data_IF_082188877069
#
_entry.id   IF_082188877069
#
_cell.length_a   1.000
_cell.length_b   1.000
_cell.length_c   1.000
_cell.angle_alpha   90.00
_cell.angle_beta   90.00
_cell.angle_gamma   90.00
#
_symmetry.space_group_name_H-M   'P 1'
#
loop_
_entity.id
_entity.type
_entity.pdbx_description
1 polymer ?
#
# COMPACT_ATOMS: atom_id res chain seq x y z
N UNK A 1 11.16 54.27 7.17
CA UNK A 1 9.54 53.53 7.79
C UNK A 1 8.83 53.12 6.88
N UNK A 2 9.14 51.92 6.33
CA UNK A 2 8.38 50.92 5.43
C UNK A 2 7.13 50.87 6.06
N UNK A 3 5.82 51.37 6.33
CA UNK A 3 4.55 51.42 6.49
C UNK A 3 4.27 49.74 5.96
N UNK A 4 4.02 48.51 6.74
CA UNK A 4 3.23 47.52 6.27
C UNK A 4 2.03 47.59 5.90
N UNK A 5 1.61 47.78 5.24
CA UNK A 5 -0.15 47.87 4.70
C UNK A 5 -0.85 46.50 5.22
N UNK A 6 -1.10 46.78 6.54
CA UNK A 6 -1.78 45.61 7.03
C UNK A 6 -3.12 45.39 5.95
N UNK A 7 -3.75 44.29 5.71
CA UNK A 7 -4.71 43.89 4.66
C UNK A 7 -5.85 44.37 5.68
N UNK A 8 -7.04 45.02 5.05
CA UNK A 8 -8.17 45.35 5.73
C UNK A 8 -9.00 44.38 5.92
N UNK A 9 -9.28 43.65 4.86
CA UNK A 9 -9.76 42.57 4.82
C UNK A 9 -9.10 41.38 5.43
N UNK A 10 -9.62 40.44 6.54
CA UNK A 10 -8.99 39.51 7.48
C UNK A 10 -9.60 38.23 6.84
N UNK A 11 -9.00 37.08 6.28
CA UNK A 11 -9.16 36.42 6.03
C UNK A 11 -8.35 34.99 6.44
N UNK A 12 -8.23 33.81 6.38
CA UNK A 12 -7.21 32.66 6.74
C UNK A 12 -7.20 32.65 5.32
N UNK A 13 -5.55 32.30 5.01
CA UNK A 13 -4.78 33.06 3.42
C UNK A 13 -4.83 31.03 2.88
N UNK A 14 -4.84 30.10 3.81
CA UNK A 14 -5.21 29.03 3.54
C UNK A 14 -5.83 27.78 4.27
N UNK A 15 -6.94 27.42 3.57
CA UNK A 15 -8.00 26.10 4.75
C UNK A 15 -8.21 25.03 4.15
N UNK A 16 -7.67 23.67 4.55
CA UNK A 16 -7.78 22.30 4.52
C UNK A 16 -8.99 21.51 4.44
N UNK A 17 -9.63 20.71 3.90
CA UNK A 17 -11.09 19.91 3.48
C UNK A 17 -10.69 18.90 2.86
N UNK A 18 -11.78 17.82 3.28
CA UNK A 18 -11.78 16.85 2.57
C UNK A 18 -13.09 16.64 1.62
N UNK A 19 -13.33 15.55 1.00
CA UNK A 19 -14.81 15.64 -0.38
C UNK A 19 -15.65 15.58 0.60
N UNK A 20 -17.26 15.40 0.42
CA UNK A 20 -18.80 15.47 1.01
C UNK A 20 -18.62 16.55 2.45
N UNK A 21 -17.09 16.84 3.29
CA UNK A 21 -17.17 17.71 3.88
C UNK A 21 -17.93 18.75 4.04
N UNK A 22 -17.20 19.80 4.70
CA UNK A 22 -18.08 21.57 4.69
C UNK A 22 -16.65 22.19 4.98
N UNK A 23 -16.63 23.41 4.68
CA UNK A 23 -15.25 24.29 4.93
C UNK A 23 -16.45 25.67 5.26
N UNK A 24 -15.39 26.40 5.91
CA UNK A 24 -16.14 27.22 6.75
C UNK A 24 -15.23 28.61 5.41
N UNK A 25 -14.91 29.44 5.08
CA UNK A 25 -14.57 30.22 4.62
C UNK A 25 -14.83 31.54 5.53
N UNK A 26 -13.32 32.37 6.69
CA UNK A 26 -13.97 33.24 7.33
C UNK A 26 -13.18 34.68 6.31
N UNK A 27 -14.42 35.67 6.78
CA UNK A 27 -14.06 37.17 5.79
C UNK A 27 -14.10 37.97 6.92
N UNK A 28 -13.73 38.97 7.38
CA UNK A 28 -13.92 39.76 8.36
C UNK A 28 -13.20 41.23 7.89
N UNK A 29 -13.99 42.60 7.82
CA UNK A 29 -13.56 43.95 7.70
C UNK A 29 -12.80 44.60 9.13
N UNK A 30 -11.70 44.86 8.93
CA UNK A 30 -10.83 45.22 10.20
C UNK A 30 -10.98 46.73 10.19
N UNK A 31 -11.62 46.85 11.14
CA UNK A 31 -11.77 48.64 11.61
C UNK A 31 -12.01 49.17 10.28
N UNK A 32 -13.79 49.39 10.62
CA UNK A 32 -14.25 50.32 9.44
C UNK A 32 -13.87 51.75 9.56
N UNK A 33 -13.80 52.22 10.81
CA UNK A 33 -13.68 53.41 11.09
C UNK A 33 -14.63 54.68 10.54
N UNK A 34 -14.53 55.03 9.71
CA UNK A 34 -14.77 56.40 8.76
C UNK A 34 -15.44 55.38 7.49
N UNK A 35 -15.16 54.89 7.02
CA UNK A 35 -15.48 53.75 5.54
C UNK A 35 -16.94 53.16 5.57
N UNK A 36 -17.35 53.27 5.08
CA UNK A 36 -19.19 52.42 4.87
C UNK A 36 -18.89 51.59 4.06
N UNK A 37 -19.50 50.26 4.38
CA UNK A 37 -19.25 48.71 4.00
C UNK A 37 -20.49 49.12 2.90
N UNK A 38 -21.04 48.76 1.75
CA UNK A 38 -22.26 48.60 0.93
C UNK A 38 -22.64 47.22 0.36
N UNK A 39 -21.38 46.17 0.02
CA UNK A 39 -21.75 44.92 -0.26
C UNK A 39 -20.44 44.19 0.12
N UNK A 40 -20.76 42.91 0.04
CA UNK A 40 -19.52 41.70 0.35
C UNK A 40 -19.77 40.85 -1.16
N UNK A 41 -19.18 40.81 -1.73
CA UNK A 41 -18.82 39.53 -2.53
C UNK A 41 -17.66 38.54 -2.47
N UNK A 42 -18.03 37.19 -2.89
CA UNK A 42 -16.94 36.20 -2.44
C UNK A 42 -17.38 35.67 -3.96
N UNK A 43 -16.02 35.13 -4.62
CA UNK A 43 -15.91 34.80 -6.13
C UNK A 43 -14.48 34.13 -5.72
N UNK A 44 -14.87 33.08 -6.54
CA UNK A 44 -14.29 31.81 -7.02
C UNK A 44 -13.63 31.84 -8.26
N UNK A 45 -12.17 31.72 -8.01
CA UNK A 45 -10.89 31.63 -8.84
C UNK A 45 -10.04 30.06 -8.92
N UNK A 46 -10.59 29.44 -10.07
CA UNK A 46 -10.44 28.38 -10.40
C UNK A 46 -8.63 28.24 -11.07
N UNK A 47 -9.22 28.82 -12.12
CA UNK A 47 -7.57 29.52 -13.24
C UNK A 47 -7.80 31.03 -12.83
N UNK A 48 -6.31 31.66 -12.99
CA UNK A 48 -5.67 32.77 -12.58
C UNK A 48 -6.72 33.56 -13.72
N UNK A 49 -7.32 35.22 -13.18
CA UNK A 49 -8.01 35.49 -13.84
C UNK A 49 -9.74 35.18 -14.69
N UNK A 50 -9.89 33.98 -13.98
CA UNK A 50 -11.36 33.74 -14.28
C UNK A 50 -12.15 33.37 -13.10
N UNK A 51 -12.75 34.50 -12.72
CA UNK A 51 -13.90 34.72 -11.49
C UNK A 51 -15.01 34.98 -12.01
N UNK A 52 -15.77 34.41 -10.84
CA UNK A 52 -17.23 33.84 -10.80
C UNK A 52 -17.89 34.00 -9.41
N UNK A 53 -18.41 34.87 -9.08
CA UNK A 53 -19.41 35.09 -8.15
C UNK A 53 -19.75 34.33 -8.01
N UNK A 54 -20.06 33.84 -6.44
CA UNK A 54 -20.27 32.85 -5.46
C UNK A 54 -21.35 32.73 -4.83
N UNK A 55 -21.12 34.13 -3.96
CA UNK A 55 -22.26 34.55 -2.96
C UNK A 55 -21.96 35.79 -3.27
N UNK A 56 -23.10 36.86 -2.70
CA UNK A 56 -23.13 38.17 -2.82
C UNK A 56 -23.75 38.59 -1.70
N UNK A 57 -24.36 39.61 -0.61
CA UNK A 57 -24.65 39.71 0.21
C UNK A 57 -24.78 41.31 0.30
N UNK A 58 -26.25 42.18 0.19
CA UNK A 58 -26.08 43.15 0.08
C UNK A 58 -27.44 43.64 1.55
N UNK A 59 -27.43 44.86 2.09
CA UNK A 59 -28.04 44.75 3.25
C UNK A 59 -29.53 44.98 2.72
N UNK A 60 -29.83 45.94 1.53
CA UNK A 60 -31.22 45.91 0.97
C UNK A 60 -31.81 44.93 0.49
N UNK A 61 -31.16 44.25 -0.18
CA UNK A 61 -31.55 42.98 -1.38
C UNK A 61 -30.87 42.03 -0.72
N UNK A 62 -30.21 41.46 0.70
CA UNK A 62 -30.14 40.10 0.89
C UNK A 62 -29.29 39.44 -0.05
N UNK A 63 -29.10 38.16 0.59
CA UNK A 63 -28.08 37.61 -0.07
C UNK A 63 -28.55 36.45 -0.99
N UNK A 64 -27.65 36.56 -2.64
CA UNK A 64 -27.31 36.14 -3.51
C UNK A 64 -26.34 35.07 -3.39
N UNK A 65 -26.59 33.96 -4.51
CA UNK A 65 -25.66 32.32 -5.22
C UNK A 65 -26.12 32.28 -6.42
N UNK A 66 -25.39 33.12 -7.14
CA UNK A 66 -25.29 33.14 -8.46
C UNK A 66 -24.57 32.03 -9.46
N UNK A 67 -23.35 31.07 -9.07
CA UNK A 67 -23.00 30.41 -9.35
C UNK A 67 -23.70 29.12 -9.53
N UNK A 68 -24.29 28.20 -10.87
CA UNK A 68 -24.91 26.75 -10.66
C UNK A 68 -24.13 25.84 -9.61
N UNK A 69 -23.14 25.97 -9.79
CA UNK A 69 -22.20 24.82 -9.48
C UNK A 69 -22.07 24.63 -8.17
N UNK A 70 -22.13 26.02 -7.27
CA UNK A 70 -22.36 25.50 -5.74
C UNK A 70 -23.87 25.75 -5.34
N UNK A 71 -24.61 25.82 -6.31
CA UNK A 71 -26.31 25.87 -6.03
C UNK A 71 -26.43 24.62 -4.96
N UNK A 72 -27.21 25.10 -3.70
CA UNK A 72 -27.35 24.87 -2.51
C UNK A 72 -26.19 23.88 -1.71
N UNK A 73 -25.34 24.69 -2.03
CA UNK A 73 -24.00 24.34 -1.26
C UNK A 73 -23.50 25.15 -1.02
N UNK A 74 -23.75 27.13 -0.94
CA UNK A 74 -22.89 27.88 -0.42
C UNK A 74 -24.31 28.55 0.77
N UNK A 75 -23.72 28.97 1.74
CA UNK A 75 -24.83 29.82 2.54
C UNK A 75 -23.65 31.23 3.31
N UNK A 76 -24.37 32.43 3.52
CA UNK A 76 -23.61 32.84 4.62
C UNK A 76 -24.02 32.44 6.24
N UNK A 77 -22.96 32.62 7.32
CA UNK A 77 -22.59 32.10 8.24
C UNK A 77 -23.76 33.41 9.12
N UNK A 78 -23.68 34.75 9.10
CA UNK A 78 -24.14 35.48 9.88
C UNK A 78 -25.27 36.37 8.91
N UNK A 79 -24.90 36.23 7.62
CA UNK A 79 -25.46 36.79 6.27
C UNK A 79 -25.58 38.91 7.07
N UNK A 80 -24.29 39.15 7.23
CA UNK A 80 -23.83 40.39 7.52
C UNK A 80 -22.82 41.39 6.95
N UNK A 81 -22.65 42.37 6.69
CA UNK A 81 -21.32 42.97 6.24
C UNK A 81 -20.34 42.89 7.17
N UNK A 82 -20.73 42.98 8.50
CA UNK A 82 -19.67 42.80 9.44
C UNK A 82 -18.85 41.17 9.59
N UNK A 83 -19.45 40.21 9.60
CA UNK A 83 -19.19 38.93 9.40
C UNK A 83 -20.05 38.45 8.08
N UNK A 84 -19.45 38.46 7.00
CA UNK A 84 -20.03 37.59 5.26
C UNK A 84 -19.58 36.69 5.59
N UNK A 85 -18.64 35.77 6.44
CA UNK A 85 -18.01 34.59 6.26
C UNK A 85 -18.85 33.68 5.93
N UNK A 86 -18.42 32.67 4.41
CA UNK A 86 -19.41 31.64 4.11
C UNK A 86 -19.26 30.67 4.29
N UNK A 87 -20.23 29.18 4.86
CA UNK A 87 -19.92 27.81 4.55
C UNK A 87 -20.12 27.41 3.39
N UNK A 88 -19.39 26.33 3.11
CA UNK A 88 -19.24 25.33 1.69
C UNK A 88 -19.48 23.87 2.28
N UNK A 89 -20.65 23.56 1.62
CA UNK A 89 -21.12 22.22 2.14
C UNK A 89 -20.68 21.11 0.39
N UNK A 90 -21.00 19.88 1.21
CA UNK A 90 -20.88 18.89 0.28
C UNK A 90 -19.69 19.18 -1.40
N UNK A 91 -18.74 19.22 0.01
CA UNK A 91 -17.36 19.98 -1.15
C UNK A 91 -17.21 18.76 -2.02
N UNK A 92 -16.30 19.28 -3.05
CA UNK A 92 -16.13 18.57 -4.49
C UNK A 92 -14.60 18.99 -4.61
N UNK A 93 -13.94 17.45 -5.28
CA UNK A 93 -11.99 17.85 -5.49
C UNK A 93 -12.34 18.94 -6.03
N UNK A 94 -13.55 19.55 -7.08
CA UNK A 94 -12.92 20.61 -8.17
C UNK A 94 -13.46 22.19 -7.08
N UNK A 95 -13.56 21.72 -6.05
CA UNK A 95 -13.54 22.97 -5.47
C UNK A 95 -12.68 23.96 -5.04
N UNK A 96 -11.15 23.57 -5.06
CA UNK A 96 -10.20 23.24 -4.97
C UNK A 96 -9.84 24.35 -5.86
N UNK A 97 -9.18 25.87 -5.26
CA UNK A 97 -9.08 27.06 -5.81
C UNK A 97 -8.56 27.96 -4.44
N UNK A 98 -8.71 29.45 -5.52
CA UNK A 98 -8.73 30.94 -4.81
C UNK A 98 -10.42 30.99 -5.02
N UNK A 99 -10.40 31.90 -3.01
CA UNK A 99 -11.71 32.15 -2.81
C UNK A 99 -11.37 33.56 -2.16
N UNK A 100 -11.98 34.81 -3.08
CA UNK A 100 -11.72 36.19 -2.64
C UNK A 100 -12.91 36.86 -2.24
N UNK A 101 -12.75 36.95 -0.96
CA UNK A 101 -14.00 38.47 -0.68
C UNK A 101 -13.49 39.54 -0.91
N UNK A 102 -14.29 40.46 -1.51
CA UNK A 102 -14.17 41.37 -2.01
C UNK A 102 -15.23 42.14 -0.83
N UNK A 103 -15.20 43.29 -0.21
CA UNK A 103 -15.38 44.54 0.15
C UNK A 103 -15.79 45.62 -0.69
N UNK A 104 -17.13 45.99 -1.58
CA UNK A 104 -17.24 47.50 -2.08
C UNK A 104 -17.95 48.32 -0.64
N UNK A 105 -16.46 49.70 -0.95
CA UNK A 105 -16.38 50.51 0.46
C UNK A 105 -16.66 51.86 -0.51
N UNK A 106 -17.01 52.79 0.31
CA UNK A 106 -16.82 53.86 0.25
C UNK A 106 -16.48 55.60 1.41
N UNK A 107 -14.99 55.72 1.22
CA UNK A 107 -15.13 56.46 -0.19
C UNK A 107 -13.78 55.59 -0.97
N UNK A 108 -13.06 54.22 -0.22
CA UNK A 108 -12.25 53.87 -0.55
C UNK A 108 -11.99 52.57 -1.31
N UNK A 109 -13.35 52.64 -2.17
CA UNK A 109 -12.93 51.31 -3.30
C UNK A 109 -13.36 50.42 -2.46
N UNK A 110 -12.54 49.05 -3.42
CA UNK A 110 -12.59 48.13 -3.65
C UNK A 110 -11.69 47.37 -2.53
N UNK A 111 -11.74 46.53 -1.55
CA UNK A 111 -11.08 46.30 -0.36
C UNK A 111 -11.40 44.65 -0.37
N UNK A 112 -10.51 43.61 -0.90
CA UNK A 112 -10.29 42.26 -0.84
C UNK A 112 -9.29 41.13 -0.12
N UNK A 113 -9.71 40.07 0.76
CA UNK A 113 -8.83 38.81 1.14
C UNK A 113 -8.71 37.82 0.30
N UNK A 114 -7.67 36.84 -0.08
CA UNK A 114 -7.87 35.36 -0.65
C UNK A 114 -7.81 34.71 0.49
N UNK A 115 -8.38 33.66 0.08
CA UNK A 115 -8.45 32.34 0.87
C UNK A 115 -8.01 31.18 -0.05
N UNK A 116 -7.05 30.14 -0.05
CA UNK A 116 -6.89 29.17 -0.61
C UNK A 116 -7.66 28.15 0.00
N UNK A 117 -8.33 27.54 -0.63
CA UNK A 117 -8.77 26.16 -0.40
C UNK A 117 -8.03 24.97 -1.24
N UNK A 118 -7.77 24.10 0.25
CA UNK A 118 -6.75 22.74 -0.34
C UNK A 118 -7.49 21.55 -0.44
N UNK A 119 -8.05 20.97 -1.29
CA UNK A 119 -8.58 19.49 -1.13
C UNK A 119 -7.90 18.32 -0.91
N UNK A 120 -7.77 17.69 0.32
CA UNK A 120 -7.45 16.77 0.24
C UNK A 120 -7.67 15.63 0.45
N UNK A 121 -7.70 14.40 0.20
CA UNK A 121 -7.93 13.08 -0.15
C UNK A 121 -6.75 11.80 0.34
N UNK A 122 -7.36 11.37 1.36
CA UNK A 122 -6.62 10.23 1.65
C UNK A 122 -7.07 9.28 0.96
N UNK A 123 -5.46 8.22 0.84
CA UNK A 123 -5.29 7.21 -0.19
C UNK A 123 -6.12 5.95 0.42
N UNK A 124 -6.81 5.35 -0.68
CA UNK A 124 -6.49 3.70 -0.43
C UNK A 124 -5.35 3.08 -0.71
N UNK A 125 -5.12 2.24 0.41
CA UNK A 125 -4.06 1.34 0.30
C UNK A 125 -3.72 0.29 0.19
N UNK A 126 -3.39 -0.60 -0.99
CA UNK A 126 -3.25 -2.17 -0.53
C UNK A 126 -2.41 -2.58 -0.64
N UNK A 127 -1.86 -3.67 -0.55
CA UNK A 127 -0.29 -4.55 -1.23
C UNK A 127 -0.51 -6.04 -0.76
N UNK A 128 0.29 -6.47 -1.97
CA UNK A 128 0.22 -8.03 -2.43
C UNK A 128 1.29 -8.50 -2.45
N UNK A 129 1.76 -10.02 -2.24
CA UNK A 129 2.56 -10.58 -2.68
C UNK A 129 2.67 -11.95 -4.03
N UNK A 130 3.39 -11.03 -4.67
CA UNK A 130 3.19 -11.90 -6.01
C UNK A 130 3.98 -13.59 -5.89
N UNK A 131 2.99 -14.84 -5.89
CA UNK A 131 3.62 -15.95 -6.25
C UNK A 131 4.84 -15.97 -7.25
N UNK A 132 6.34 -16.55 -7.26
CA UNK A 132 7.36 -16.28 -8.04
C UNK A 132 8.42 -17.39 -7.88
N UNK A 133 8.15 -18.64 -9.26
CA UNK A 133 8.83 -19.63 -8.93
C UNK A 133 10.64 -19.34 -8.72
N UNK A 134 11.59 -19.72 -7.98
CA UNK A 134 12.67 -19.60 -7.83
C UNK A 134 13.39 -19.18 -8.95
N UNK A 135 14.48 -18.78 -9.09
CA UNK A 135 15.52 -18.53 -10.36
C UNK A 135 16.79 -18.02 -10.67
N UNK A 136 17.09 -17.15 -11.35
CA UNK A 136 18.63 -16.34 -11.95
C UNK A 136 17.95 -15.34 -12.41
N UNK A 137 17.39 -14.70 -12.34
CA UNK A 137 16.50 -13.50 -13.06
C UNK A 137 15.55 -12.67 -12.29
N UNK A 138 15.60 -11.68 -12.05
CA UNK A 138 15.17 -10.76 -11.36
C UNK A 138 13.67 -10.39 -11.93
N UNK A 139 12.57 -10.62 -10.91
CA UNK A 139 11.24 -10.69 -11.11
C UNK A 139 10.39 -9.79 -9.97
N UNK A 140 9.37 -9.22 -10.40
CA UNK A 140 8.44 -9.25 -9.11
C UNK A 140 7.89 -9.55 -8.27
N UNK A 141 8.46 -9.43 -7.07
CA UNK A 141 7.35 -10.41 -5.88
C UNK A 141 6.52 -9.84 -4.72
N UNK A 142 6.13 -8.51 -4.55
CA UNK A 142 5.45 -7.49 -3.86
C UNK A 142 4.89 -6.59 -4.78
N UNK A 143 3.85 -6.49 -4.94
CA UNK A 143 3.04 -4.81 -5.11
C UNK A 143 2.34 -4.17 -4.23
N UNK A 144 2.57 -2.91 -4.06
CA UNK A 144 2.16 -2.02 -3.33
C UNK A 144 0.99 -0.51 -3.31
N UNK A 145 0.03 -0.54 -3.26
CA UNK A 145 -0.43 1.04 -4.27
C UNK A 145 -1.19 1.73 -3.04
N UNK A 146 -0.86 3.30 -3.34
CA UNK A 146 -1.80 4.14 -2.64
C UNK A 146 -2.49 5.14 -3.61
N UNK A 147 -3.85 4.48 -3.59
CA UNK A 147 -4.82 5.14 -4.79
C UNK A 147 -5.44 6.36 -4.55
N UNK A 148 -5.66 7.56 -4.99
CA UNK A 148 -6.44 8.29 -5.25
C UNK A 148 -6.38 9.21 -3.44
N UNK A 149 -4.52 9.43 -4.05
CA UNK A 149 -4.62 10.42 -2.42
C UNK A 149 -4.10 11.89 -2.71
N UNK A 150 -4.55 12.86 -2.15
CA UNK A 150 -3.89 14.15 -2.32
C UNK A 150 -3.80 14.79 -0.76
N UNK A 151 -2.10 14.80 -1.08
CA UNK A 151 -1.09 15.29 -2.00
C UNK A 151 -0.61 13.77 -1.66
N UNK A 152 0.02 13.69 -3.19
CA UNK A 152 0.32 12.20 -3.34
C UNK A 152 1.55 11.63 -2.07
N UNK A 153 1.55 10.24 -2.07
CA UNK A 153 1.55 8.99 -1.02
C UNK A 153 2.82 9.11 -1.26
N UNK A 154 4.04 8.61 -0.62
CA UNK A 154 5.04 8.19 -0.63
C UNK A 154 5.20 6.41 -0.14
N UNK A 155 5.88 5.48 -1.09
CA UNK A 155 6.04 4.55 -0.70
C UNK A 155 7.31 3.94 -0.36
N UNK A 156 7.35 3.20 0.55
CA UNK A 156 9.19 2.54 1.02
C UNK A 156 8.55 0.84 1.47
N UNK A 157 9.64 0.26 1.38
CA UNK A 157 9.61 -0.86 1.54
C UNK A 157 10.82 -1.29 3.22
N UNK A 158 10.32 -2.04 3.91
CA UNK A 158 11.09 -2.48 5.02
C UNK A 158 11.27 -4.04 4.66
N UNK A 159 12.60 -4.37 4.88
CA UNK A 159 12.78 -5.69 4.66
C UNK A 159 14.07 -6.24 4.93
N UNK A 160 14.51 -7.28 4.84
CA UNK A 160 16.53 -7.48 5.50
C UNK A 160 16.86 -8.46 4.24
N UNK A 161 15.37 -9.00 2.78
CA UNK A 161 16.00 -9.13 1.76
C UNK A 161 16.59 -8.22 0.68
N UNK A 162 17.01 -8.60 -0.12
CA UNK A 162 18.13 -7.81 -1.02
C UNK A 162 17.22 -7.62 -2.22
N UNK A 163 17.01 -6.13 -2.77
CA UNK A 163 16.62 -6.21 -3.86
C UNK A 163 16.35 -4.85 -4.21
N UNK A 164 15.43 -4.59 -5.00
CA UNK A 164 15.07 -2.95 -5.39
C UNK A 164 13.68 -2.90 -5.78
N UNK A 165 13.23 -1.67 -5.08
CA UNK A 165 11.75 -0.99 -5.82
C UNK A 165 11.68 0.47 -6.37
N UNK A 166 11.28 0.47 -7.16
CA UNK A 166 10.54 1.72 -8.06
C UNK A 166 9.16 2.04 -7.88
N UNK A 167 8.78 3.39 -7.73
CA UNK A 167 7.41 3.91 -7.69
C UNK A 167 7.12 4.50 -8.67
N UNK A 168 6.11 4.34 -9.39
CA UNK A 168 5.22 5.01 -10.36
C UNK A 168 3.98 6.09 -10.00
N UNK A 169 4.10 6.88 -10.53
CA UNK A 169 2.74 7.66 -10.00
C UNK A 169 1.63 8.38 -11.26
N UNK A 170 0.87 8.15 -11.20
CA UNK A 170 -0.05 7.79 -11.95
C UNK A 170 -1.37 9.51 -11.86
N UNK A 171 -1.47 10.79 -12.25
CA UNK A 171 -2.29 11.85 -11.72
C UNK A 171 -3.63 11.31 -12.45
N UNK A 172 -4.61 11.53 -12.00
CA UNK A 172 -6.29 11.10 -11.77
C UNK A 172 -6.88 12.44 -12.25
N UNK A 173 -8.15 12.78 -12.93
CA UNK A 173 -8.88 14.01 -13.60
C UNK A 173 -9.28 14.40 -12.25
N UNK A 174 -9.60 13.88 -10.96
CA UNK A 174 -9.86 14.66 -9.94
C UNK A 174 -9.19 15.35 -9.19
N UNK A 175 -7.65 15.50 -9.78
CA UNK A 175 -6.51 15.76 -9.11
C UNK A 175 -6.01 15.15 -8.04
N UNK A 176 -6.58 14.05 -7.58
CA UNK A 176 -5.80 13.03 -6.99
C UNK A 176 -4.49 12.22 -7.67
N UNK A 177 -3.71 11.37 -6.95
CA UNK A 177 -3.02 10.68 -7.33
C UNK A 177 -2.61 9.57 -6.91
N UNK A 178 -2.49 8.21 -7.69
CA UNK A 178 -2.02 7.16 -7.19
C UNK A 178 -0.74 6.65 -7.70
N UNK A 179 -0.14 6.15 -6.07
CA UNK A 179 1.38 5.85 -6.45
C UNK A 179 1.41 4.34 -6.26
N UNK A 180 2.23 3.67 -7.22
CA UNK A 180 2.55 2.56 -7.27
C UNK A 180 3.91 2.03 -6.83
N UNK A 181 4.06 0.98 -6.26
CA UNK A 181 5.30 0.47 -5.56
C UNK A 181 5.07 -0.97 -6.33
N UNK A 182 6.71 -1.42 -7.05
CA UNK A 182 7.20 -2.95 -7.23
C UNK A 182 8.13 -3.43 -6.58
N UNK A 183 8.05 -4.42 -6.04
CA UNK A 183 9.91 -4.83 -5.07
C UNK A 183 10.33 -5.84 -5.84
N UNK A 184 11.46 -5.73 -6.10
CA UNK A 184 12.16 -6.75 -7.49
C UNK A 184 13.24 -7.07 -7.13
N UNK A 185 13.28 -8.81 -7.46
CA UNK A 185 14.56 -9.91 -6.63
C UNK A 185 15.13 -10.91 -7.05
N UNK A 186 15.97 -11.60 -7.07
CA UNK A 186 16.24 -13.04 -7.92
C UNK A 186 15.79 -13.57 -6.89
N UNK A 187 14.35 -14.47 -7.15
CA UNK A 187 13.66 -15.43 -5.81
C UNK A 187 14.87 -16.61 -5.85
N UNK A 188 14.91 -16.77 -4.26
CA UNK A 188 15.45 -18.20 -3.76
C UNK A 188 14.48 -19.12 -3.14
N UNK A 189 14.72 -20.11 -2.88
CA UNK A 189 13.85 -20.97 -1.58
C UNK A 189 13.88 -20.45 -0.36
N UNK A 190 14.89 -20.09 0.23
CA UNK A 190 15.60 -19.54 1.14
C UNK A 190 14.74 -18.22 1.53
N UNK A 191 14.63 -17.41 0.66
CA UNK A 191 13.36 -16.10 0.78
C UNK A 191 11.58 -16.67 0.85
N UNK A 192 11.01 -17.89 0.50
CA UNK A 192 10.23 -18.45 0.88
C UNK A 192 9.57 -17.99 2.18
N UNK A 193 8.15 -17.48 2.67
CA UNK A 193 7.56 -17.54 3.71
C UNK A 193 8.19 -16.13 4.23
N UNK A 194 9.64 -15.62 4.18
CA UNK A 194 10.33 -14.48 4.94
C UNK A 194 8.95 -13.05 4.84
N UNK A 195 9.57 -12.06 5.54
CA UNK A 195 8.56 -11.16 5.30
C UNK A 195 8.92 -9.68 4.82
N UNK A 196 8.18 -9.29 4.19
CA UNK A 196 8.79 -7.67 3.48
C UNK A 196 7.06 -6.76 3.91
N UNK A 197 7.47 -5.98 4.03
CA UNK A 197 6.68 -4.83 4.85
C UNK A 197 6.59 -3.26 3.67
N UNK A 198 5.50 -3.22 3.46
CA UNK A 198 5.37 -2.01 2.74
C UNK A 198 5.07 -0.89 3.70
N UNK A 199 5.14 -0.40 3.57
CA UNK A 199 5.32 1.42 4.47
C UNK A 199 4.39 2.43 3.56
N UNK A 200 3.35 3.06 3.25
CA UNK A 200 2.36 4.08 3.02
C UNK A 200 2.27 5.02 3.83
N UNK A 201 2.98 6.10 3.16
CA UNK A 201 3.06 7.41 4.06
C UNK A 201 2.41 8.79 3.37
N UNK A 202 1.39 9.44 4.11
CA UNK A 202 0.78 10.34 3.36
C UNK A 202 -0.19 11.09 4.72
N UNK A 203 0.23 12.66 4.65
CA UNK A 203 -0.23 13.62 5.82
C UNK A 203 -1.69 13.38 6.15
N UNK A 204 -2.59 12.66 5.15
CA UNK A 204 -3.93 12.41 5.67
C UNK A 204 -4.01 11.36 6.91
N UNK A 205 -3.17 10.52 6.58
CA UNK A 205 -2.89 9.44 7.85
C UNK A 205 -2.60 10.06 8.95
N UNK A 206 -2.63 9.20 10.38
CA UNK A 206 -2.69 9.52 11.41
C UNK A 206 -1.45 9.37 11.42
N UNK A 207 -0.67 7.94 10.69
CA UNK A 207 0.35 7.27 10.85
C UNK A 207 0.86 6.21 9.75
N UNK A 208 2.24 6.60 9.40
CA UNK A 208 2.20 5.98 8.12
C UNK A 208 1.42 4.01 7.90
N UNK A 209 1.04 3.55 7.30
CA UNK A 209 0.59 2.36 6.76
C UNK A 209 1.23 1.20 6.76
N UNK A 210 1.27 0.00 7.56
CA UNK A 210 2.36 -0.93 7.11
C UNK A 210 1.59 -1.94 6.31
N UNK A 211 2.01 -2.75 5.53
CA UNK A 211 1.14 -3.87 5.08
C UNK A 211 2.36 -4.81 5.12
N UNK A 212 2.73 -5.63 5.91
CA UNK A 212 3.24 -7.15 6.21
C UNK A 212 2.93 -7.76 4.95
N UNK A 213 3.81 -8.17 4.12
CA UNK A 213 3.32 -9.94 3.23
C UNK A 213 4.40 -10.74 3.25
N UNK A 214 4.34 -12.29 3.65
CA UNK A 214 5.19 -13.11 3.07
C UNK A 214 5.23 -13.75 1.24
N UNK A 215 6.81 -13.37 1.47
CA UNK A 215 6.77 -13.63 0.09
C UNK A 215 6.43 -15.33 -0.20
N UNK A 216 6.16 -15.37 -1.29
CA UNK A 216 5.69 -17.11 -1.60
C UNK A 216 6.64 -17.16 -2.86
N UNK A 217 7.74 -17.81 -2.38
CA UNK A 217 8.57 -18.39 -3.79
C UNK A 217 8.80 -20.18 -3.63
N UNK A 218 7.93 -20.38 -5.53
CA UNK A 218 7.37 -21.71 -5.75
C UNK A 218 9.01 -22.29 -6.26
N UNK A 219 9.43 -23.77 -5.44
CA UNK A 219 10.36 -24.33 -5.85
C UNK A 219 10.36 -26.02 -6.05
N UNK A 220 11.33 -26.79 -6.82
CA UNK A 220 11.00 -27.97 -6.56
C UNK A 220 11.70 -29.11 -5.84
N UNK A 221 11.28 -29.87 -5.35
CA UNK A 221 12.16 -30.27 -4.04
C UNK A 221 13.12 -30.68 -3.93
N UNK A 222 14.03 -30.37 -2.61
CA UNK A 222 15.09 -30.40 -1.81
C UNK A 222 15.06 -31.81 -1.07
N UNK A 223 15.42 -33.15 -1.73
CA UNK A 223 15.00 -34.17 -0.89
C UNK A 223 16.20 -34.47 0.05
N UNK A 224 16.07 -35.02 1.32
CA UNK A 224 16.89 -35.05 2.08
C UNK A 224 16.74 -36.66 2.90
N UNK A 225 17.56 -37.74 3.61
CA UNK A 225 16.84 -39.01 4.00
C UNK A 225 17.96 -39.35 5.58
N UNK A 226 16.84 -39.45 6.63
CA UNK A 226 17.35 -39.29 8.01
C UNK A 226 17.04 -40.71 8.48
N UNK A 227 17.46 -40.52 9.86
CA UNK A 227 17.65 -41.86 10.72
C UNK A 227 18.52 -43.06 10.22
N UNK A 228 19.76 -42.71 9.39
CA UNK A 228 20.50 -43.53 9.29
C UNK A 228 21.88 -43.03 10.23
N UNK A 229 22.14 -44.36 11.46
CA UNK A 229 23.42 -43.96 11.99
C UNK A 229 24.15 -44.34 11.88
N UNK A 230 25.26 -45.04 10.49
CA UNK A 230 25.71 -45.87 10.09
C UNK A 230 26.29 -47.05 10.70
N UNK A 231 25.43 -47.16 11.63
CA UNK A 231 25.33 -48.81 12.80
C UNK A 231 24.87 -49.70 12.46
N UNK A 232 24.65 -50.36 11.04
CA UNK A 232 23.90 -51.72 10.99
C UNK A 232 24.76 -52.64 10.49
N UNK A 233 24.26 -53.80 11.42
CA UNK A 233 24.77 -54.64 11.73
C UNK A 233 23.86 -55.87 11.63
N UNK A 234 24.38 -57.26 11.25
CA UNK A 234 23.39 -58.59 11.01
C UNK A 234 22.49 -58.65 11.94
N UNK A 235 20.68 -58.45 11.63
CA UNK A 235 19.85 -59.14 12.49
C UNK A 235 19.74 -58.04 13.34
N UNK A 236 19.97 -56.70 13.69
CA UNK A 236 19.41 -55.33 13.50
C UNK A 236 18.05 -55.40 13.39
N UNK A 237 16.66 -55.08 14.27
CA UNK A 237 15.27 -54.80 13.96
C UNK A 237 15.06 -53.49 14.05
N UNK A 238 13.90 -53.25 13.16
CA UNK A 238 13.42 -52.08 13.15
C UNK A 238 14.07 -50.71 13.12
N UNK A 239 15.11 -50.70 12.03
CA UNK A 239 15.80 -49.51 11.82
C UNK A 239 14.86 -48.61 10.63
N UNK A 240 15.09 -47.27 10.84
CA UNK A 240 13.95 -46.14 10.36
C UNK A 240 14.83 -45.45 9.37
N UNK A 241 13.90 -45.05 8.48
CA UNK A 241 14.81 -44.13 7.65
C UNK A 241 13.71 -42.88 7.01
N UNK A 242 13.63 -41.80 7.26
CA UNK A 242 13.00 -41.07 6.64
C UNK A 242 12.89 -40.13 5.98
N UNK A 243 12.43 -39.63 4.53
CA UNK A 243 12.64 -39.01 3.72
C UNK A 243 11.82 -37.51 4.22
N UNK A 244 13.11 -36.37 3.88
CA UNK A 244 12.34 -35.58 4.33
C UNK A 244 12.73 -34.67 3.03
N UNK A 245 11.48 -33.76 2.54
CA UNK A 245 11.58 -32.89 1.44
C UNK A 245 11.11 -31.26 1.78
N UNK A 246 12.19 -30.39 1.77
CA UNK A 246 12.24 -28.69 1.44
C UNK A 246 11.29 -28.58 0.10
N UNK A 247 10.19 -28.53 -0.11
CA UNK A 247 9.36 -27.70 -1.60
C UNK A 247 8.23 -27.03 -1.24
N UNK A 248 7.97 -25.93 -2.12
CA UNK A 248 6.77 -25.02 -2.56
C UNK A 248 6.71 -25.62 -3.41
N UNK A 249 5.50 -25.85 -4.20
CA UNK A 249 3.84 -26.05 -3.25
C UNK A 249 4.46 -27.64 -2.74
N UNK A 250 3.37 -27.99 -1.94
CA UNK A 250 3.70 -29.01 -0.76
C UNK A 250 3.80 -30.48 -1.67
N UNK A 251 4.94 -31.80 -1.14
CA UNK A 251 5.05 -32.21 -2.33
C UNK A 251 3.80 -33.00 -2.26
N UNK A 252 3.56 -33.86 -3.58
CA UNK A 252 2.87 -34.49 -3.94
C UNK A 252 2.04 -36.11 -3.90
N UNK A 253 3.99 -36.47 -4.23
CA UNK A 253 4.01 -38.09 -4.28
C UNK A 253 5.34 -37.90 -3.18
N UNK A 254 5.47 -39.26 -2.60
CA UNK A 254 7.36 -39.54 -2.44
C UNK A 254 7.55 -40.93 -2.52
N UNK A 255 8.61 -41.51 -3.34
CA UNK A 255 8.25 -43.00 -3.30
C UNK A 255 9.60 -43.37 -2.93
N UNK A 256 9.83 -44.62 -2.27
CA UNK A 256 10.85 -44.91 -2.12
C UNK A 256 11.67 -46.42 -2.84
N UNK A 257 12.62 -46.35 -3.30
CA UNK A 257 13.12 -47.29 -4.30
C UNK A 257 14.63 -48.00 -3.78
N UNK A 258 15.26 -49.02 -3.95
CA UNK A 258 16.19 -49.54 -3.78
C UNK A 258 17.27 -49.28 -5.25
N UNK A 259 18.52 -48.92 -5.63
CA UNK A 259 18.98 -48.81 -6.97
C UNK A 259 18.97 -50.15 -7.10
N UNK A 260 18.95 -51.56 -7.21
CA UNK A 260 19.05 -52.98 -7.11
C UNK A 260 17.43 -52.85 -7.94
N UNK A 261 16.46 -51.86 -7.99
CA UNK A 261 15.00 -51.94 -8.44
C UNK A 261 14.21 -52.13 -7.47
N UNK A 262 14.11 -52.95 -6.87
CA UNK A 262 13.30 -53.41 -6.06
C UNK A 262 13.78 -53.53 -5.00
N UNK A 263 12.87 -53.27 -3.68
CA UNK A 263 13.55 -52.77 -2.66
C UNK A 263 13.38 -54.31 -1.66
N UNK A 264 14.31 -54.45 -0.62
CA UNK A 264 14.27 -55.77 0.10
C UNK A 264 12.76 -56.34 0.56
N UNK A 265 12.88 -57.59 0.59
CA UNK A 265 11.66 -58.40 1.33
C UNK A 265 11.36 -57.77 2.98
N UNK A 266 12.51 -57.50 3.98
CA UNK A 266 12.84 -57.61 5.13
C UNK A 266 12.25 -55.48 5.02
N UNK A 267 12.26 -55.04 3.64
CA UNK A 267 11.68 -53.57 3.95
C UNK A 267 10.22 -53.50 3.99
N UNK A 268 9.78 -52.09 4.51
CA UNK A 268 8.68 -52.19 4.28
C UNK A 268 8.29 -50.28 4.63
N UNK A 269 7.64 -50.29 3.06
CA UNK A 269 7.48 -48.20 3.12
C UNK A 269 6.19 -47.84 3.90
N UNK A 270 5.76 -47.05 4.45
CA UNK A 270 4.91 -46.14 5.33
C UNK A 270 5.29 -45.00 4.55
N UNK A 271 4.20 -44.26 3.77
CA UNK A 271 4.31 -42.98 3.10
C UNK A 271 6.17 -42.32 3.05
N UNK A 272 6.38 -41.29 3.73
CA UNK A 272 7.79 -41.11 3.60
C UNK A 272 8.57 -41.61 4.62
N UNK A 273 8.40 -42.76 5.05
CA UNK A 273 9.02 -43.73 6.14
C UNK A 273 9.38 -45.21 5.71
N UNK A 274 10.42 -45.44 5.26
CA UNK A 274 11.15 -46.97 5.35
C UNK A 274 11.72 -47.02 6.42
N UNK A 275 10.95 -48.68 7.05
CA UNK A 275 11.46 -49.27 7.73
C UNK A 275 11.85 -50.66 7.30
N UNK A 276 12.84 -50.97 7.82
CA UNK A 276 14.07 -52.41 7.99
C UNK A 276 13.53 -53.17 9.13
N UNK A 277 12.91 -54.04 8.81
CA UNK A 277 12.24 -54.88 9.91
C UNK A 277 13.57 -55.58 10.16
N UNK A 278 14.30 -55.92 10.02
CA UNK A 278 15.33 -57.14 10.06
C UNK A 278 16.09 -56.67 9.15
N UNK A 279 17.82 -55.97 9.17
CA UNK A 279 19.02 -55.79 8.72
C UNK A 279 19.50 -57.77 8.20
N UNK A 280 19.72 -57.52 6.91
CA UNK A 280 20.60 -58.95 6.20
C UNK A 280 21.50 -58.84 5.41
N UNK A 281 22.22 -59.51 4.92
CA UNK A 281 22.79 -59.26 3.55
C UNK A 281 21.86 -58.45 2.07
N UNK A 282 20.88 -58.41 2.10
CA UNK A 282 19.70 -57.92 0.81
C UNK A 282 19.80 -56.35 1.20
N UNK A 283 20.20 -55.72 2.93
CA UNK A 283 19.80 -54.72 2.44
C UNK A 283 21.38 -53.51 2.37
N UNK A 284 22.34 -54.43 2.14
CA UNK A 284 23.66 -54.04 2.12
C UNK A 284 23.18 -52.89 0.24
N UNK A 285 22.55 -52.04 0.21
CA UNK A 285 22.09 -51.40 -0.99
C UNK A 285 21.72 -49.84 -1.30
N UNK A 286 21.88 -49.37 -1.94
CA UNK A 286 21.30 -47.92 -1.77
C UNK A 286 19.98 -47.26 -1.83
N UNK A 287 19.30 -47.04 -0.58
CA UNK A 287 18.15 -46.45 -0.70
C UNK A 287 17.95 -45.28 -1.41
N UNK A 288 16.97 -44.87 -2.70
CA UNK A 288 16.39 -43.95 -3.20
C UNK A 288 14.91 -43.20 -2.19
N UNK A 289 15.06 -42.42 -2.26
CA UNK A 289 14.02 -41.07 -2.03
C UNK A 289 13.70 -40.57 -3.06
N UNK A 290 12.36 -40.59 -3.80
CA UNK A 290 12.31 -39.02 -4.82
C UNK A 290 11.13 -39.01 -4.29
N UNK A 291 11.01 -37.27 -4.43
CA UNK A 291 9.93 -36.16 -4.28
C UNK A 291 9.36 -35.85 -5.17
N UNK A 292 8.04 -35.49 -5.30
CA UNK A 292 7.23 -34.80 -6.71
C UNK A 292 6.74 -33.75 -6.38
N UNK A 293 6.10 -32.68 -6.19
CA UNK A 293 5.28 -31.51 -6.06
C UNK A 293 5.13 -31.11 -7.60
N UNK A 294 4.44 -30.16 -7.65
CA UNK A 294 3.50 -29.93 -9.26
C UNK A 294 4.96 -29.02 -10.11
N UNK A 295 6.24 -28.65 -9.39
CA UNK A 295 7.02 -28.26 -10.39
C UNK A 295 7.94 -29.00 -10.69
N UNK A 296 8.57 -30.22 -10.30
CA UNK A 296 9.30 -31.35 -10.18
C UNK A 296 9.66 -32.22 -9.67
N UNK A 297 10.38 -33.15 -9.65
CA UNK A 297 10.84 -34.42 -8.84
C UNK A 297 12.29 -34.04 -8.10
N UNK A 298 12.56 -34.18 -6.96
CA UNK A 298 14.34 -33.87 -6.57
C UNK A 298 14.43 -35.81 -5.97
N UNK A 299 15.92 -36.30 -5.43
CA UNK A 299 15.77 -37.58 -5.27
C UNK A 299 17.51 -37.30 -4.29
N UNK A 300 17.28 -38.28 -3.17
CA UNK A 300 18.39 -38.56 -2.56
C UNK A 300 18.51 -39.76 -2.38
N UNK A 301 19.85 -40.31 -2.68
CA UNK A 301 20.30 -41.31 -2.13
C UNK A 301 21.30 -41.63 -1.10
N UNK A 302 21.46 -43.42 -0.70
CA UNK A 302 21.89 -43.42 0.70
C UNK A 302 22.45 -44.52 0.68
N UNK A 303 23.55 -44.76 1.24
CA UNK A 303 24.11 -45.90 1.19
C UNK A 303 23.92 -46.70 2.02
N UNK A 304 23.47 -48.04 2.28
CA UNK A 304 22.98 -48.26 3.96
C UNK A 304 24.47 -49.04 3.90
N UNK A 305 25.37 -49.81 4.54
CA UNK A 305 26.27 -50.55 4.71
C UNK A 305 26.25 -51.19 6.13
N UNK A 306 26.38 -52.97 5.89
CA UNK A 306 26.15 -53.31 7.17
C UNK A 306 27.51 -53.67 7.96
N UNK A 307 27.82 -53.06 9.14
CA UNK A 307 29.19 -53.74 10.08
C UNK A 307 29.46 -55.00 10.54
N UNK A 308 30.93 -55.59 10.04
CA UNK A 308 31.07 -56.59 9.24
C UNK A 308 31.19 -57.16 8.07
N UNK A 309 32.70 -56.73 8.04
CA UNK A 309 33.99 -57.50 6.88
C UNK A 309 35.18 -56.98 7.64
#
# INVERSE_FOLDING_TARGET
MSAVWSQRVRVEPEVTASPNGSVNLRCEFANSGSTKLTQVSWMFERVEGDRHNIAVFHPQYGASFPNKDFDGRVSFTQGSLENPSIRIDKLRMADAGRYICEYATYPSGNEQGTTTLIMLAKPRNSAIAIPVQAGSSEVVVARCEAAQGKPEATISWITTIAGRYNHTSVPERDGTVTVKSEYRMIPTPAENGKEITCMVNQRTQIEPKAFPLKLVVEYPPTVTIEGYDNNWYMGRTNAVLTCQADANPAPTDVTWRAASGQLPPSVQVDQNRLLVRKVDETVNTTFVCEVKNSLGSGKKELAATIIGE
#
